data_IF_222805795066
#
_entry.id   IF_222805795066
#
_cell.length_a   1.000
_cell.length_b   1.000
_cell.length_c   1.000
_cell.angle_alpha   90.00
_cell.angle_beta   90.00
_cell.angle_gamma   90.00
#
_symmetry.space_group_name_H-M   'P 1'
#
loop_
_entity.id
_entity.type
_entity.pdbx_description
1 polymer ?
#
# COMPACT_ATOMS: atom_id res chain seq x y z
N UNK A 1 4.86 17.46 27.70
CA UNK A 1 5.92 16.97 26.38
C UNK A 1 5.22 15.86 25.35
N UNK A 2 4.68 16.61 24.41
CA UNK A 2 3.96 16.09 23.50
C UNK A 2 4.93 15.78 22.40
N UNK A 3 5.43 14.36 22.30
CA UNK A 3 5.86 13.75 21.21
C UNK A 3 5.04 14.02 19.81
N UNK A 4 4.97 14.56 19.32
CA UNK A 4 4.07 15.01 18.05
C UNK A 4 4.65 14.30 17.20
N UNK A 5 4.92 12.79 16.48
CA UNK A 5 5.47 12.36 15.29
C UNK A 5 5.06 13.31 14.32
N UNK A 6 5.36 14.22 13.70
CA UNK A 6 5.21 15.08 12.02
C UNK A 6 5.40 13.87 11.33
N UNK A 7 4.77 12.77 10.39
CA UNK A 7 5.44 12.69 9.31
C UNK A 7 5.89 13.14 7.89
N UNK A 8 6.45 12.96 7.31
CA UNK A 8 7.38 13.45 6.37
C UNK A 8 7.29 12.53 4.87
N UNK A 9 5.98 12.22 4.23
CA UNK A 9 6.17 11.89 3.73
C UNK A 9 6.63 11.87 2.04
N UNK A 10 7.28 11.09 1.57
CA UNK A 10 8.28 11.69 0.31
C UNK A 10 8.08 10.33 -0.88
N UNK A 11 7.23 10.40 -1.95
CA UNK A 11 6.83 9.63 -3.04
C UNK A 11 8.18 9.06 -3.59
N UNK A 12 8.68 7.75 -3.16
CA UNK A 12 9.99 7.36 -4.34
C UNK A 12 9.40 6.23 -5.09
N UNK A 13 10.01 5.52 -5.85
CA UNK A 13 9.84 4.42 -6.65
C UNK A 13 10.80 3.71 -6.23
N UNK A 14 10.25 2.33 -5.67
CA UNK A 14 11.11 1.50 -4.76
C UNK A 14 11.42 0.53 -6.23
N UNK A 15 12.49 -0.19 -6.96
CA UNK A 15 12.75 -1.39 -7.67
C UNK A 15 13.27 -2.20 -6.43
N UNK A 16 12.25 -3.69 -6.36
CA UNK A 16 12.92 -4.50 -5.69
C UNK A 16 12.29 -6.03 -6.81
N UNK A 17 13.32 -6.54 -6.63
CA UNK A 17 12.75 -7.89 -7.66
C UNK A 17 12.68 -7.58 -9.06
N UNK A 18 13.12 -6.50 -9.87
CA UNK A 18 12.70 -6.05 -11.25
C UNK A 18 11.52 -5.67 -11.15
N UNK A 19 10.61 -5.18 -9.63
CA UNK A 19 9.62 -4.73 -10.33
C UNK A 19 9.28 -3.01 -9.75
N UNK A 20 9.15 -1.90 -10.80
CA UNK A 20 8.87 -0.74 -10.08
C UNK A 20 7.62 -0.39 -9.58
N UNK A 21 8.03 0.17 -8.22
CA UNK A 21 6.61 0.51 -6.99
C UNK A 21 6.32 1.74 -6.75
N UNK A 22 5.66 2.72 -7.40
CA UNK A 22 5.37 3.86 -6.52
C UNK A 22 4.88 3.50 -5.03
N UNK A 23 5.79 4.06 -4.39
CA UNK A 23 5.14 3.92 -2.68
C UNK A 23 5.89 5.38 -1.74
N UNK A 24 4.87 5.68 -0.93
CA UNK A 24 5.68 6.68 0.36
C UNK A 24 6.41 6.14 1.50
N UNK A 25 7.65 7.15 1.55
CA UNK A 25 7.96 6.46 2.45
C UNK A 25 8.21 8.11 3.42
N UNK A 26 8.07 7.39 4.69
CA UNK A 26 8.69 8.23 5.73
C UNK A 26 9.82 8.83 6.37
N UNK A 27 10.23 10.12 5.80
CA UNK A 27 11.45 10.34 5.83
C UNK A 27 12.07 10.37 7.55
N UNK A 28 10.72 10.48 8.47
CA UNK A 28 11.35 10.54 9.78
C UNK A 28 11.44 8.90 10.31
N UNK A 29 10.55 8.13 10.22
CA UNK A 29 10.55 6.67 10.50
C UNK A 29 11.68 6.04 9.72
N UNK A 30 11.20 6.36 8.82
CA UNK A 30 11.78 5.14 7.41
C UNK A 30 10.52 4.30 6.83
N UNK A 31 9.18 4.39 7.41
CA UNK A 31 8.23 3.17 6.86
C UNK A 31 7.84 4.22 5.69
N UNK A 32 7.58 2.38 4.68
CA UNK A 32 7.19 2.77 3.98
C UNK A 32 5.81 2.29 3.57
N UNK A 33 4.86 3.29 3.64
CA UNK A 33 3.74 3.03 2.84
C UNK A 33 2.90 2.39 1.69
N UNK A 34 2.06 1.09 2.10
CA UNK A 34 1.11 0.77 0.99
C UNK A 34 0.45 1.88 -0.18
N UNK A 35 0.80 1.76 -1.52
CA UNK A 35 -0.28 2.88 -2.45
C UNK A 35 -1.21 2.62 -2.37
N UNK A 36 -1.46 1.25 -2.38
CA UNK A 36 -2.98 1.04 -2.79
C UNK A 36 -3.55 1.65 -0.93
N UNK A 37 -3.25 1.29 -0.06
CA UNK A 37 -4.03 1.78 1.23
C UNK A 37 -4.53 3.04 1.55
N UNK A 38 -2.94 3.73 0.99
CA UNK A 38 -2.76 5.42 0.84
C UNK A 38 -2.08 5.22 2.38
N UNK A 39 -2.39 6.75 3.01
CA UNK A 39 -2.11 7.27 4.06
C UNK A 39 -2.79 7.73 5.24
N UNK A 40 -2.63 7.28 6.56
CA UNK A 40 -3.69 7.66 7.58
C UNK A 40 -3.90 6.29 9.01
N UNK A 41 -4.88 6.29 9.67
CA UNK A 41 -5.15 5.56 10.74
C UNK A 41 -5.28 3.91 10.22
N UNK A 42 -5.85 4.04 8.90
CA UNK A 42 -6.28 2.85 8.15
C UNK A 42 -5.13 2.49 7.29
N UNK A 43 -3.87 2.72 6.72
CA UNK A 43 -3.07 2.37 5.97
C UNK A 43 -2.01 1.49 6.49
N UNK A 44 -1.25 0.51 6.17
CA UNK A 44 -0.76 -0.24 5.99
C UNK A 44 0.97 0.14 6.31
N UNK A 45 2.01 0.38 7.07
CA UNK A 45 3.01 0.75 7.07
C UNK A 45 3.76 -0.35 7.37
N UNK A 46 5.32 -0.44 6.33
CA UNK A 46 5.94 -1.59 6.46
C UNK A 46 7.40 -0.93 7.06
N UNK A 47 8.22 -1.46 7.31
CA UNK A 47 9.83 -1.31 7.01
C UNK A 47 10.66 -1.68 6.03
N UNK A 48 10.03 -3.39 5.59
CA UNK A 48 10.77 -3.90 4.38
C UNK A 48 10.25 -4.29 3.30
N UNK A 49 11.11 -3.69 2.42
CA UNK A 49 10.13 -3.84 1.07
C UNK A 49 9.79 -5.42 0.82
N UNK A 50 9.89 -6.22 1.17
CA UNK A 50 9.30 -7.65 0.94
C UNK A 50 8.44 -7.87 1.66
N UNK A 51 8.08 -7.28 2.40
CA UNK A 51 6.43 -7.35 3.40
C UNK A 51 5.33 -6.56 2.81
N UNK A 52 6.08 -5.16 2.09
CA UNK A 52 5.06 -4.39 1.51
C UNK A 52 4.61 -5.56 0.16
N UNK A 53 5.82 -5.94 -0.26
CA UNK A 53 5.10 -6.80 -1.74
C UNK A 53 4.48 -8.02 -1.31
N UNK A 54 4.19 -8.68 -0.25
CA UNK A 54 3.44 -9.73 0.28
C UNK A 54 2.04 -9.20 0.71
N UNK A 55 1.87 -8.27 1.12
CA UNK A 55 0.53 -7.39 1.59
C UNK A 55 0.08 -6.60 -0.01
N UNK A 56 0.84 -6.30 -0.98
CA UNK A 56 0.64 -6.43 -2.26
C UNK A 56 0.09 -6.83 -3.08
N UNK A 57 0.48 -8.26 -2.82
CA UNK A 57 0.17 -9.83 -3.39
C UNK A 57 -1.24 -9.51 -2.97
N UNK A 58 -1.48 -9.42 -1.72
CA UNK A 58 -3.07 -9.50 -0.90
C UNK A 58 -3.99 -8.69 -1.56
N UNK A 59 -3.06 -7.17 -1.58
CA UNK A 59 -4.43 -6.48 -2.79
C UNK A 59 -4.49 -6.90 -3.80
N UNK A 60 -3.68 -6.96 -4.61
CA UNK A 60 -3.67 -7.92 -6.19
C UNK A 60 -4.96 -8.94 -5.99
N UNK A 61 -4.80 -10.08 -4.86
CA UNK A 61 -5.85 -11.14 -5.17
C UNK A 61 -7.03 -10.74 -4.61
N UNK A 62 -7.43 -10.03 -3.85
CA UNK A 62 -8.34 -9.02 -3.34
C UNK A 62 -9.01 -8.26 -4.56
N UNK A 63 -8.31 -7.62 -5.62
CA UNK A 63 -8.75 -7.19 -6.70
C UNK A 63 -9.30 -7.82 -7.65
N UNK A 64 -8.89 -9.17 -7.55
CA UNK A 64 -8.85 -10.27 -8.51
C UNK A 64 -10.64 -10.64 -8.07
N UNK A 65 -10.54 -10.66 -6.60
CA UNK A 65 -12.14 -10.82 -6.38
C UNK A 65 -12.74 -9.78 -6.99
N UNK A 66 -12.40 -8.47 -7.10
CA UNK A 66 -13.26 -7.43 -7.43
C UNK A 66 -13.39 -7.40 -8.84
N UNK A 67 -12.59 -8.22 -9.83
CA UNK A 67 -12.83 -8.08 -11.01
C UNK A 67 -13.58 -9.55 -11.52
N UNK A 68 -13.97 -10.60 -10.72
CA UNK A 68 -15.08 -11.48 -10.63
C UNK A 68 -16.61 -10.86 -10.42
N UNK A 69 -16.56 -9.97 -9.81
CA UNK A 69 -17.80 -9.23 -9.78
C UNK A 69 -18.68 -8.41 -10.50
N UNK A 70 -18.29 -8.60 -11.51
CA UNK A 70 -19.15 -8.11 -12.42
C UNK A 70 -19.83 -8.44 -13.28
N UNK A 71 -21.32 -8.56 -12.95
CA UNK A 71 -22.48 -8.58 -13.15
C UNK A 71 -23.07 -10.23 -14.26
N UNK A 72 -23.82 -10.96 -13.07
CA UNK A 72 -24.70 -11.70 -13.72
C UNK A 72 -25.68 -10.38 -13.49
N UNK A 73 -26.33 -10.29 -14.17
CA UNK A 73 -27.54 -9.31 -14.60
C UNK A 73 -29.11 -10.50 -14.35
N UNK A 74 -29.64 -10.87 -12.96
CA UNK A 74 -31.19 -11.50 -13.35
C UNK A 74 -32.18 -10.44 -13.04
N UNK A 75 -32.81 -9.79 -14.21
CA UNK A 75 -33.84 -9.30 -14.37
C UNK A 75 -35.42 -10.53 -13.23
N UNK A 76 -35.83 -9.61 -12.32
CA UNK A 76 -36.54 -9.62 -12.42
C UNK A 76 -37.69 -8.23 -11.80
#
# INVERSE_FOLDING_TARGET
MSLQWEPEWVEEVLEYSGVRIRVFRDKATGLIACPVCGLGDNASYFFMPRDLLEHLRAHARRADKYRFAVVESEEE
#
